data_IF_435828183749
#
_entry.id   IF_435828183749
#
_cell.length_a   1.000
_cell.length_b   1.000
_cell.length_c   1.000
_cell.angle_alpha   90.00
_cell.angle_beta   90.00
_cell.angle_gamma   90.00
#
_symmetry.space_group_name_H-M   'P 1'
#
loop_
_entity.id
_entity.type
_entity.pdbx_description
1 polymer ?
#
# COMPACT_ATOMS: atom_id res chain seq x y z
N UNK A 1 -2.17 -24.85 17.42
CA UNK A 1 -1.14 -25.08 18.75
C UNK A 1 -1.47 -24.34 19.82
N UNK A 2 -2.09 -22.76 19.64
CA UNK A 2 -3.15 -22.19 20.37
C UNK A 2 -4.04 -23.16 20.99
N UNK A 3 -4.75 -23.49 20.46
CA UNK A 3 -5.55 -24.32 21.43
C UNK A 3 -6.12 -25.09 20.69
N UNK A 4 -7.64 -25.96 20.46
CA UNK A 4 -8.13 -26.87 19.99
C UNK A 4 -6.96 -28.24 19.53
N UNK A 5 -7.50 -29.26 18.45
CA UNK A 5 -6.89 -30.30 18.59
C UNK A 5 -5.54 -30.92 18.51
N UNK A 6 -4.69 -29.98 17.85
CA UNK A 6 -3.54 -29.59 17.65
C UNK A 6 -2.94 -29.75 19.18
N UNK A 7 -3.89 -28.55 20.05
CA UNK A 7 -3.19 -28.29 20.88
C UNK A 7 -2.99 -29.54 21.93
N UNK A 8 -4.66 -30.52 22.09
CA UNK A 8 -4.46 -31.23 23.16
C UNK A 8 -4.08 -32.76 22.36
N UNK A 9 -3.79 -33.47 21.55
CA UNK A 9 -2.78 -33.68 21.15
C UNK A 9 -1.02 -33.82 21.78
N UNK A 10 -0.80 -32.44 21.21
CA UNK A 10 0.70 -32.34 22.30
C UNK A 10 0.74 -32.29 23.38
N UNK A 11 -0.28 -31.56 24.41
CA UNK A 11 -0.23 -31.92 25.67
C UNK A 11 -0.15 -33.47 25.84
N UNK A 12 -0.57 -33.89 25.20
CA UNK A 12 -1.06 -35.84 25.46
C UNK A 12 0.52 -36.77 24.80
N UNK A 13 1.31 -35.90 24.21
CA UNK A 13 2.04 -35.85 23.60
C UNK A 13 3.95 -35.79 23.66
N UNK A 14 3.66 -34.55 24.75
CA UNK A 14 4.86 -34.12 24.51
C UNK A 14 5.83 -34.50 25.51
N UNK A 15 5.47 -35.34 26.38
CA UNK A 15 5.96 -35.63 27.59
C UNK A 15 6.64 -37.27 27.43
N UNK A 16 6.66 -37.89 26.16
CA UNK A 16 6.87 -39.14 25.48
C UNK A 16 8.28 -38.88 24.52
N UNK A 17 10.30 -39.35 24.60
CA UNK A 17 10.31 -39.42 23.80
C UNK A 17 10.60 -39.71 22.62
N UNK A 18 9.32 -40.61 22.34
CA UNK A 18 9.30 -41.29 21.22
C UNK A 18 8.38 -41.18 19.88
N UNK A 19 7.70 -39.77 20.68
CA UNK A 19 7.34 -38.54 20.09
C UNK A 19 7.98 -37.58 19.25
N UNK A 20 7.19 -37.13 18.56
CA UNK A 20 8.06 -35.75 17.58
C UNK A 20 6.77 -34.94 16.89
N UNK A 21 7.46 -33.81 16.98
CA UNK A 21 5.94 -32.47 16.35
C UNK A 21 7.42 -32.07 15.04
N UNK A 22 6.65 -31.92 14.35
CA UNK A 22 7.07 -31.36 13.19
C UNK A 22 6.36 -29.98 12.40
N UNK A 23 7.00 -28.83 12.82
CA UNK A 23 6.24 -27.49 12.98
C UNK A 23 6.66 -26.99 10.96
N UNK A 24 5.73 -27.15 10.44
CA UNK A 24 5.29 -26.85 8.75
C UNK A 24 5.28 -26.02 8.29
N UNK A 25 5.59 -24.37 9.49
CA UNK A 25 4.93 -23.49 8.74
C UNK A 25 5.47 -21.85 9.90
N UNK A 26 5.29 -21.25 9.61
CA UNK A 26 6.17 -19.74 10.23
C UNK A 26 5.00 -19.70 11.44
N UNK A 27 6.09 -19.32 12.54
CA UNK A 27 5.30 -19.43 13.51
C UNK A 27 5.32 -18.06 14.20
N UNK A 28 4.56 -16.98 15.02
CA UNK A 28 4.23 -15.78 15.33
C UNK A 28 4.84 -15.74 16.57
N UNK A 29 5.51 -14.97 16.89
CA UNK A 29 6.22 -14.56 18.40
C UNK A 29 4.73 -14.50 19.40
N UNK A 30 4.85 -15.40 20.37
CA UNK A 30 4.13 -15.39 21.79
C UNK A 30 2.85 -16.49 21.39
N UNK A 31 3.25 -17.45 20.41
CA UNK A 31 2.42 -18.52 20.27
C UNK A 31 3.68 -19.78 20.29
N UNK A 32 2.65 -21.22 21.63
CA UNK A 32 3.16 -22.01 21.34
C UNK A 32 3.88 -22.54 20.70
N UNK A 33 3.72 -22.57 19.53
CA UNK A 33 4.54 -23.09 18.49
C UNK A 33 5.99 -22.30 18.24
N UNK A 34 5.76 -20.99 18.57
CA UNK A 34 7.00 -20.44 18.16
C UNK A 34 7.95 -20.71 19.53
N UNK A 35 6.91 -21.00 20.71
CA UNK A 35 8.44 -20.96 21.80
C UNK A 35 8.97 -22.32 22.00
N UNK A 36 8.51 -23.46 21.82
CA UNK A 36 8.84 -25.02 21.53
C UNK A 36 9.74 -24.55 20.59
N UNK A 37 10.10 -24.26 19.26
CA UNK A 37 11.21 -24.17 19.07
C UNK A 37 12.32 -23.91 19.59
N UNK A 38 12.30 -22.89 20.58
CA UNK A 38 13.95 -22.71 21.38
C UNK A 38 14.08 -23.94 22.28
N UNK A 39 13.28 -24.91 22.01
CA UNK A 39 13.44 -26.42 23.12
C UNK A 39 13.64 -26.08 24.39
N UNK A 40 12.42 -25.44 25.36
CA UNK A 40 12.17 -25.25 26.55
C UNK A 40 12.23 -26.63 27.52
N UNK A 41 12.24 -26.26 28.77
CA UNK A 41 12.64 -28.02 29.23
C UNK A 41 11.22 -28.42 29.91
N UNK A 42 10.06 -27.16 29.59
CA UNK A 42 8.98 -27.47 30.64
C UNK A 42 7.96 -26.36 29.52
N UNK A 43 6.66 -27.15 29.21
CA UNK A 43 5.86 -26.57 28.63
C UNK A 43 4.50 -26.27 29.56
N UNK A 44 3.78 -25.07 29.33
CA UNK A 44 2.22 -24.88 30.15
C UNK A 44 1.30 -24.95 29.43
N UNK A 45 0.55 -26.13 29.78
CA UNK A 45 -0.93 -26.74 29.18
C UNK A 45 -1.95 -25.68 29.46
N UNK A 46 -3.04 -25.96 28.35
CA UNK A 46 -4.28 -24.78 28.62
C UNK A 46 -4.82 -24.70 30.01
N UNK A 47 -4.55 -25.71 30.86
CA UNK A 47 -5.26 -26.23 32.20
C UNK A 47 -4.06 -25.43 33.07
N UNK A 48 -2.73 -25.00 32.67
CA UNK A 48 -2.24 -23.95 33.66
C UNK A 48 -1.02 -24.85 34.76
N UNK A 49 -1.20 -26.31 34.18
CA UNK A 49 -0.14 -27.41 34.59
C UNK A 49 0.95 -27.36 33.80
N UNK A 50 2.35 -27.22 34.15
CA UNK A 50 3.63 -27.31 33.63
C UNK A 50 3.80 -29.20 32.64
N UNK A 51 4.20 -29.61 31.97
CA UNK A 51 4.36 -30.44 31.35
C UNK A 51 6.33 -30.85 31.00
N UNK A 52 6.87 -31.52 30.95
CA UNK A 52 8.27 -31.93 30.38
C UNK A 52 8.16 -32.05 28.59
N UNK A 53 8.90 -31.27 28.07
CA UNK A 53 9.00 -31.34 27.08
C UNK A 53 10.24 -32.41 26.38
N UNK A 54 9.80 -33.45 26.23
CA UNK A 54 10.66 -34.81 26.03
C UNK A 54 10.47 -34.98 24.43
N UNK A 55 9.15 -35.18 23.59
CA UNK A 55 9.31 -35.03 22.41
C UNK A 55 10.46 -34.34 21.07
N UNK A 56 10.81 -34.44 20.12
CA UNK A 56 11.30 -33.91 19.38
C UNK A 56 10.80 -33.27 18.77
N UNK A 57 11.28 -31.68 18.60
CA UNK A 57 10.83 -30.45 17.59
C UNK A 57 11.67 -30.45 16.24
N UNK A 58 11.34 -30.76 15.15
CA UNK A 58 11.78 -30.43 14.22
C UNK A 58 11.13 -28.88 13.32
N UNK A 59 11.61 -28.33 12.61
CA UNK A 59 10.77 -27.21 11.64
C UNK A 59 11.53 -27.29 10.54
N UNK A 60 10.50 -27.42 9.35
CA UNK A 60 10.54 -27.86 8.37
C UNK A 60 9.93 -26.99 7.36
N UNK A 61 10.30 -26.18 6.54
CA UNK A 61 9.61 -24.64 6.48
C UNK A 61 8.95 -24.68 4.95
N UNK A 62 7.47 -25.47 5.12
CA UNK A 62 6.67 -25.28 3.55
C UNK A 62 6.20 -24.16 3.71
N UNK A 63 6.51 -23.07 3.71
CA UNK A 63 5.91 -21.36 3.36
C UNK A 63 6.14 -21.54 2.15
N UNK A 64 4.74 -21.21 1.60
CA UNK A 64 4.46 -20.21 -0.06
C UNK A 64 4.85 -19.06 -0.31
N UNK A 65 5.86 -18.42 0.53
CA UNK A 65 6.57 -17.42 0.77
C UNK A 65 7.68 -17.17 -0.13
N UNK A 66 7.76 -16.04 -0.99
CA UNK A 66 8.69 -15.73 -2.07
C UNK A 66 9.97 -16.12 -0.77
N UNK A 67 11.48 -16.41 -1.08
CA UNK A 67 12.99 -16.01 -0.73
C UNK A 67 13.18 -14.38 -1.01
N UNK A 68 14.38 -14.23 -0.32
CA UNK A 68 15.15 -13.44 -0.59
C UNK A 68 15.17 -12.96 -2.12
N UNK A 69 15.90 -13.64 -3.01
CA UNK A 69 16.48 -13.76 -3.91
C UNK A 69 14.94 -13.57 -5.60
N UNK A 70 13.84 -14.17 -4.96
CA UNK A 70 12.72 -13.83 -5.94
C UNK A 70 11.83 -12.75 -5.18
N UNK A 71 12.09 -12.02 -4.01
CA UNK A 71 11.84 -10.73 -4.05
C UNK A 71 12.66 -9.82 -4.43
N UNK A 72 13.52 -9.94 -4.07
CA UNK A 72 15.01 -8.73 -5.25
C UNK A 72 14.75 -8.89 -6.54
N UNK A 73 14.44 -10.20 -7.16
CA UNK A 73 14.32 -9.98 -8.61
C UNK A 73 13.10 -9.86 -9.24
N UNK A 74 11.85 -9.66 -8.56
CA UNK A 74 10.90 -9.30 -8.52
C UNK A 74 10.73 -7.59 -8.26
N UNK A 75 11.45 -7.16 -7.57
CA UNK A 75 11.87 -5.60 -7.30
C UNK A 75 12.53 -4.71 -8.58
N UNK A 76 13.35 -5.80 -8.66
CA UNK A 76 14.45 -5.22 -10.00
C UNK A 76 13.74 -5.17 -11.51
N UNK A 77 12.69 -6.19 -11.35
CA UNK A 77 11.85 -6.02 -13.08
C UNK A 77 10.91 -4.89 -13.04
N UNK A 78 10.26 -4.44 -12.12
CA UNK A 78 9.33 -3.69 -12.34
C UNK A 78 9.86 -1.99 -11.87
N UNK A 79 11.49 -1.79 -11.40
CA UNK A 79 11.84 -0.93 -10.85
C UNK A 79 11.10 0.35 -9.86
N UNK A 80 10.68 0.10 -8.95
CA UNK A 80 9.28 0.67 -8.55
C UNK A 80 10.49 1.67 -7.62
N UNK A 81 10.13 3.37 -8.28
CA UNK A 81 11.18 4.48 -7.26
C UNK A 81 10.82 4.43 -5.75
N UNK A 82 9.67 3.64 -5.14
CA UNK A 82 9.32 3.46 -3.44
C UNK A 82 8.92 1.89 -3.72
N UNK A 83 9.07 1.23 -2.25
CA UNK A 83 8.79 0.02 -1.89
C UNK A 83 8.75 0.55 -0.10
N UNK A 84 7.69 -0.11 0.20
CA UNK A 84 7.57 0.08 1.37
C UNK A 84 6.67 -1.41 1.94
N UNK A 85 7.50 -2.17 2.50
CA UNK A 85 8.14 -3.48 3.50
C UNK A 85 6.84 -3.47 4.75
N UNK A 86 6.14 -4.43 4.78
CA UNK A 86 5.02 -4.93 5.98
C UNK A 86 5.25 -6.46 5.73
N UNK A 87 4.18 -6.66 6.73
CA UNK A 87 3.87 -7.95 6.69
C UNK A 87 5.29 -8.78 7.05
N UNK A 88 6.12 -8.48 7.71
CA UNK A 88 7.09 -9.29 8.26
C UNK A 88 7.57 -8.86 9.67
N UNK A 89 8.91 -9.50 10.18
CA UNK A 89 9.47 -9.18 11.14
C UNK A 89 10.08 -8.08 11.15
N UNK A 90 10.41 -7.11 12.38
CA UNK A 90 10.95 -6.17 12.56
C UNK A 90 12.32 -6.17 12.22
N UNK A 91 12.85 -7.33 12.66
CA UNK A 91 14.42 -6.87 12.42
C UNK A 91 14.57 -7.64 11.11
N UNK A 92 13.83 -8.86 10.41
CA UNK A 92 14.02 -9.63 9.33
C UNK A 92 13.61 -8.44 7.97
N UNK A 93 12.78 -7.52 8.42
CA UNK A 93 12.49 -6.14 7.41
C UNK A 93 13.38 -5.30 7.31
N UNK A 94 13.54 -4.98 8.04
CA UNK A 94 15.57 -4.56 7.95
C UNK A 94 16.12 -4.94 7.61
N UNK A 95 17.02 -6.27 7.92
CA UNK A 95 17.32 -7.14 7.20
C UNK A 95 17.83 -6.88 5.51
N UNK A 96 16.47 -7.27 5.32
CA UNK A 96 15.90 -6.65 3.52
C UNK A 96 15.62 -5.89 3.13
N UNK A 97 15.54 -4.53 4.01
CA UNK A 97 15.63 -3.39 3.75
C UNK A 97 16.87 -3.15 2.96
N UNK A 98 17.87 -3.37 4.22
CA UNK A 98 19.68 -2.94 3.52
C UNK A 98 19.94 -3.93 2.40
N UNK A 99 19.59 -4.72 2.54
CA UNK A 99 19.82 -5.71 1.51
C UNK A 99 19.47 -5.33 0.07
N UNK A 100 18.45 -4.67 0.10
CA UNK A 100 18.17 -3.68 -1.70
C UNK A 100 18.45 -2.46 -1.10
N UNK A 101 18.96 -1.84 -0.07
CA UNK A 101 19.43 -0.57 -0.68
C UNK A 101 21.00 -0.82 -1.16
N UNK A 102 21.92 -1.40 -0.98
CA UNK A 102 23.23 -2.71 -1.41
C UNK A 102 22.96 -3.13 -2.23
N UNK A 103 22.03 -3.51 -2.93
CA UNK A 103 21.65 -4.40 -4.63
C UNK A 103 21.34 -2.99 -5.48
N UNK A 104 20.99 -1.91 -4.77
CA UNK A 104 20.16 -1.37 -5.98
C UNK A 104 21.15 0.40 -6.10
N UNK A 105 22.21 -0.10 -5.02
CA UNK A 105 23.14 1.81 -4.88
C UNK A 105 24.19 1.69 -5.94
N UNK A 106 24.50 0.68 -7.11
CA UNK A 106 24.81 0.57 -8.01
C UNK A 106 24.38 1.23 -9.78
N UNK A 107 23.04 1.27 -9.27
CA UNK A 107 22.06 1.57 -10.42
C UNK A 107 21.91 3.01 -10.55
N UNK A 108 22.67 3.79 -11.37
CA UNK A 108 22.21 5.18 -11.94
C UNK A 108 20.48 5.65 -12.26
N UNK A 109 19.71 4.31 -12.62
CA UNK A 109 18.46 4.77 -13.24
C UNK A 109 17.44 4.66 -12.42
N UNK A 110 17.88 3.66 -11.49
CA UNK A 110 16.86 3.14 -10.51
C UNK A 110 16.82 3.51 -9.04
N UNK A 111 16.35 5.08 -8.66
CA UNK A 111 16.67 5.19 -7.35
C UNK A 111 15.60 4.73 -6.60
N UNK A 112 16.01 3.66 -5.64
CA UNK A 112 14.91 2.90 -4.95
C UNK A 112 15.12 3.32 -3.43
N UNK A 113 13.94 3.73 -3.01
CA UNK A 113 13.45 4.64 -1.82
C UNK A 113 12.87 3.39 -1.12
N UNK A 114 13.56 2.62 -0.06
CA UNK A 114 12.87 1.80 0.59
C UNK A 114 12.65 1.90 2.08
N UNK A 115 11.01 1.91 2.56
CA UNK A 115 10.51 2.10 3.91
C UNK A 115 10.02 0.86 4.46
N UNK A 116 10.12 0.82 6.00
CA UNK A 116 9.85 -0.04 6.94
C UNK A 116 9.15 0.66 7.90
N UNK A 117 7.55 1.27 7.88
CA UNK A 117 6.67 1.73 8.68
C UNK A 117 6.31 1.22 9.82
N UNK A 118 6.19 1.25 11.10
CA UNK A 118 5.50 0.91 11.86
C UNK A 118 4.17 0.53 11.93
N UNK A 119 3.39 -0.02 12.89
CA UNK A 119 2.04 0.41 13.01
C UNK A 119 1.50 1.76 13.02
N UNK A 120 0.38 2.36 12.89
CA UNK A 120 0.44 3.86 12.62
C UNK A 120 1.40 4.86 12.46
N UNK A 121 2.45 4.17 11.73
CA UNK A 121 3.79 5.47 10.91
C UNK A 121 3.05 5.67 9.54
N UNK A 122 3.01 6.67 9.17
CA UNK A 122 2.42 7.41 7.97
C UNK A 122 3.91 7.52 7.16
N UNK A 123 3.71 7.13 5.98
CA UNK A 123 4.29 7.41 4.94
C UNK A 123 4.21 8.36 3.63
N UNK A 124 4.38 9.46 3.92
CA UNK A 124 4.59 11.01 2.85
C UNK A 124 4.97 10.69 1.48
N UNK A 125 4.34 10.15 0.64
CA UNK A 125 4.84 10.15 -0.56
C UNK A 125 4.40 11.71 -1.17
N UNK A 126 4.97 12.19 -2.07
CA UNK A 126 4.54 13.85 -3.34
C UNK A 126 4.65 13.21 -4.83
N UNK A 127 3.32 13.29 -4.82
CA UNK A 127 3.33 12.98 -6.50
C UNK A 127 3.40 14.67 -7.37
N UNK A 128 4.07 14.77 -7.59
CA UNK A 128 3.56 15.93 -8.98
C UNK A 128 2.85 15.31 -10.11
N UNK A 129 1.80 15.26 -9.94
CA UNK A 129 1.09 15.07 -11.61
C UNK A 129 0.85 16.28 -12.29
N UNK A 130 1.42 16.50 -13.52
CA UNK A 130 1.01 17.55 -14.52
C UNK A 130 -0.38 17.43 -14.57
N UNK A 131 -1.14 18.90 -14.41
CA UNK A 131 -2.59 18.84 -14.72
C UNK A 131 -2.83 18.91 -16.27
N UNK A 132 -3.48 17.90 -17.00
CA UNK A 132 -3.79 17.92 -18.41
C UNK A 132 -5.04 18.17 -18.37
N UNK A 133 -5.50 19.31 -19.24
CA UNK A 133 -6.71 20.28 -19.49
C UNK A 133 -6.97 19.29 -20.34
N UNK A 134 -8.40 18.87 -21.27
CA UNK A 134 -8.72 18.55 -22.74
C UNK A 134 -9.78 19.65 -22.94
N UNK A 135 -9.32 19.76 -24.18
CA UNK A 135 -9.79 20.84 -24.88
C UNK A 135 -11.32 20.21 -25.46
N UNK A 136 -12.76 20.41 -25.24
CA UNK A 136 -13.88 19.54 -26.15
C UNK A 136 -14.64 20.94 -26.39
N UNK A 137 -15.75 20.31 -27.38
CA UNK A 137 -16.63 20.95 -28.07
C UNK A 137 -16.07 21.98 -29.36
N UNK A 138 -16.34 23.35 -29.41
CA UNK A 138 -15.53 24.21 -30.09
C UNK A 138 -14.40 25.05 -29.69
N UNK A 139 -13.93 25.08 -28.96
CA UNK A 139 -12.89 25.38 -28.59
C UNK A 139 -11.80 24.32 -29.15
N UNK A 140 -12.48 23.37 -29.37
CA UNK A 140 -11.21 22.10 -30.07
C UNK A 140 -11.62 21.87 -31.79
N UNK A 141 -12.27 22.97 -32.48
CA UNK A 141 -12.30 22.88 -33.40
C UNK A 141 -11.10 23.31 -34.62
N UNK A 142 -10.12 24.40 -33.45
CA UNK A 142 -8.77 24.43 -34.46
C UNK A 142 -8.10 23.55 -34.19
N UNK A 143 -6.72 23.54 -34.50
CA UNK A 143 -5.79 22.90 -33.93
C UNK A 143 -4.98 23.77 -32.99
N UNK A 144 -4.56 23.55 -32.16
CA UNK A 144 -3.41 24.57 -31.49
C UNK A 144 -2.38 24.88 -31.46
N UNK A 145 -1.65 25.68 -31.53
CA UNK A 145 -1.10 25.93 -31.72
C UNK A 145 0.31 27.14 -30.63
N UNK A 146 1.27 26.76 -30.66
CA UNK A 146 1.98 27.70 -29.66
C UNK A 146 1.92 28.80 -29.65
N UNK A 147 1.63 29.30 -28.02
CA UNK A 147 0.88 31.14 -27.84
C UNK A 147 -0.17 31.24 -27.76
N UNK A 148 -1.27 30.23 -28.40
CA UNK A 148 -2.59 30.97 -28.81
C UNK A 148 -2.97 31.03 -27.10
N UNK A 149 -3.86 32.18 -27.16
CA UNK A 149 -4.39 32.20 -26.20
C UNK A 149 -6.06 31.09 -26.03
N UNK A 150 -6.35 30.43 -25.06
CA UNK A 150 -7.44 29.98 -25.29
C UNK A 150 -8.36 30.44 -23.75
N UNK A 151 -9.59 30.81 -24.04
CA UNK A 151 -10.72 31.06 -23.07
C UNK A 151 -11.43 30.49 -23.42
N UNK A 152 -12.29 29.86 -21.81
CA UNK A 152 -13.22 29.32 -21.90
C UNK A 152 -13.86 29.05 -19.98
N UNK A 153 -14.41 27.70 -19.98
CA UNK A 153 -15.18 27.38 -18.64
C UNK A 153 -14.07 25.89 -18.13
N UNK A 154 -13.44 25.92 -17.57
CA UNK A 154 -12.76 24.77 -16.97
C UNK A 154 -14.00 24.03 -16.02
N UNK A 155 -14.02 22.85 -16.52
CA UNK A 155 -14.96 21.25 -15.72
C UNK A 155 -14.10 21.09 -15.39
N UNK A 156 -13.79 20.65 -13.90
CA UNK A 156 -13.65 19.67 -13.25
C UNK A 156 -14.19 18.22 -12.94
N UNK A 157 -14.03 16.98 -13.78
CA UNK A 157 -14.88 15.57 -13.07
C UNK A 157 -14.09 14.74 -12.71
N UNK A 158 -13.92 14.37 -11.63
CA UNK A 158 -12.69 13.92 -10.44
C UNK A 158 -11.38 14.22 -11.12
N UNK A 159 -10.52 13.21 -11.67
CA UNK A 159 -9.46 13.15 -11.75
C UNK A 159 -9.30 14.23 -13.17
N UNK A 160 -10.34 14.58 -14.12
CA UNK A 160 -10.40 14.70 -15.42
C UNK A 160 -10.50 16.20 -15.25
N UNK A 161 -9.75 16.73 -16.19
CA UNK A 161 -10.44 18.38 -16.74
C UNK A 161 -10.46 18.72 -17.74
N UNK A 162 -11.64 19.65 -18.00
CA UNK A 162 -12.23 19.91 -19.70
C UNK A 162 -12.42 20.71 -19.76
N UNK A 163 -11.71 21.82 -20.55
CA UNK A 163 -12.33 22.82 -21.09
C UNK A 163 -13.08 23.02 -22.05
N UNK A 164 -14.05 23.77 -21.78
CA UNK A 164 -15.01 24.11 -23.13
C UNK A 164 -15.57 25.40 -23.09
N UNK A 165 -16.33 25.88 -24.38
CA UNK A 165 -16.83 26.98 -24.60
C UNK A 165 -17.90 26.86 -23.52
N UNK A 166 -18.02 28.20 -23.22
CA UNK A 166 -19.80 28.31 -22.25
C UNK A 166 -20.83 27.64 -23.21
N UNK A 167 -20.74 27.69 -24.33
CA UNK A 167 -22.20 27.80 -24.95
C UNK A 167 -21.88 25.78 -24.97
N UNK A 168 -20.70 25.21 -24.99
CA UNK A 168 -21.23 23.84 -25.07
C UNK A 168 -21.20 22.82 -23.58
N UNK A 169 -21.22 24.00 -22.52
CA UNK A 169 -21.40 23.34 -21.39
C UNK A 169 -22.49 22.20 -20.91
N UNK A 170 -23.65 22.65 -21.39
CA UNK A 170 -25.23 22.07 -20.97
C UNK A 170 -24.81 20.56 -21.85
N UNK A 171 -23.57 20.37 -22.87
CA UNK A 171 -23.41 19.26 -24.14
C UNK A 171 -22.67 18.24 -23.15
N UNK A 172 -22.06 18.95 -22.81
CA UNK A 172 -20.81 17.85 -21.84
C UNK A 172 -20.86 17.55 -20.38
N UNK A 173 -21.72 18.87 -19.75
CA UNK A 173 -22.15 18.59 -18.11
C UNK A 173 -23.40 18.42 -18.11
N UNK A 174 -23.95 18.29 -16.97
CA UNK A 174 -25.34 18.32 -16.42
C UNK A 174 -25.66 19.79 -15.52
N UNK A 175 -24.66 20.57 -16.11
CA UNK A 175 -24.70 21.97 -15.70
C UNK A 175 -25.87 22.91 -16.45
N UNK A 176 -26.73 23.31 -15.89
CA UNK A 176 -27.52 24.50 -16.92
C UNK A 176 -26.82 25.73 -16.79
N UNK A 177 -26.63 26.67 -17.89
CA UNK A 177 -26.86 27.66 -17.86
C UNK A 177 -27.88 28.88 -17.69
N UNK A 178 -27.57 29.37 -16.45
CA UNK A 178 -28.59 30.50 -15.86
C UNK A 178 -28.23 32.23 -15.86
N UNK A 179 -29.24 32.58 -16.68
CA UNK A 179 -28.35 34.39 -16.92
C UNK A 179 -29.32 35.06 -15.98
N UNK A 180 -28.92 36.08 -15.11
CA UNK A 180 -29.77 36.81 -14.37
C UNK A 180 -29.10 38.26 -14.62
N UNK A 181 -30.26 39.04 -14.95
CA UNK A 181 -30.52 40.27 -15.73
C UNK A 181 -30.70 41.16 -14.33
N UNK A 182 -29.69 42.03 -13.98
CA UNK A 182 -30.21 42.92 -13.42
C UNK A 182 -30.20 44.66 -14.13
N UNK A 183 -31.11 45.03 -13.60
CA UNK A 183 -31.55 46.65 -13.44
C UNK A 183 -31.06 47.75 -13.04
N UNK A 184 -30.80 48.17 -12.98
CA UNK A 184 -30.35 50.18 -12.13
C UNK A 184 -30.81 51.05 -12.39
N UNK A 185 -32.10 51.51 -11.95
CA UNK A 185 -32.39 53.21 -12.27
C UNK A 185 -31.77 54.13 -11.44
N UNK A 186 -30.89 54.98 -12.23
CA UNK A 186 -30.67 55.81 -11.72
C UNK A 186 -31.53 57.35 -11.88
N UNK A 187 -31.53 57.74 -11.07
CA UNK A 187 -32.26 58.84 -11.55
C UNK A 187 -31.41 60.08 -11.73
N UNK A 188 -31.87 61.21 -13.05
CA UNK A 188 -31.06 61.89 -13.40
C UNK A 188 -32.01 63.28 -13.76
N UNK A 189 -30.99 64.27 -13.11
CA UNK A 189 -31.88 65.71 -12.85
C UNK A 189 -31.11 66.59 -13.63
N UNK A 190 -31.24 66.83 -15.13
CA UNK A 190 -30.77 67.71 -15.75
C UNK A 190 -31.14 69.47 -15.10
N UNK A 191 -30.16 69.92 -15.02
CA UNK A 191 -30.27 71.56 -14.57
C UNK A 191 -30.82 72.26 -15.52
N UNK A 192 -31.39 73.09 -15.43
CA UNK A 192 -32.29 74.19 -16.31
C UNK A 192 -31.39 74.98 -16.97
#
# INVERSE_FOLDING_TARGET
MQSGLSRELFECWCTDKRNGVIIAGYCVEGTLAKTILSEPEEITTMGGQKLPLKCSVDYISFSAHTDCNQTTDFIRELRPPHVILVHGESTEMNRLRLHLIRKFEDDPECKLLVYTPKNTQSVELRFRGEKTAKVVGQLAAEKPSEGNILSGILVRRNFKLHMMAPEDLQNYTSLARSTVTQHLGIPFTAAP
#
